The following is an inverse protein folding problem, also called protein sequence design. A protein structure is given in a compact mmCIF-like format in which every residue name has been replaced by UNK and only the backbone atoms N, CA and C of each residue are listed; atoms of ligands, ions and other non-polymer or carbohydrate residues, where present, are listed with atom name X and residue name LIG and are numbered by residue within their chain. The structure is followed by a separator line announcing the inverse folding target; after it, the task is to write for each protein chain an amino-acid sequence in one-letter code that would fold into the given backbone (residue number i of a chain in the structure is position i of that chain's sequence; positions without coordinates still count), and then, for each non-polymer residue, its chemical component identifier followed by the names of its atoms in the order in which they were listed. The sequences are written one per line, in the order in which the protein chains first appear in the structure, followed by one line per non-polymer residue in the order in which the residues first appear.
data_IF_358509719518
#
_entry.id   IF_358509719518
#
_cell.length_a   1.000
_cell.length_b   1.000
_cell.length_c   1.000
_cell.angle_alpha   90.00
_cell.angle_beta   90.00
_cell.angle_gamma   90.00
#
_symmetry.space_group_name_H-M   'P 1'
#
loop_
_entity.id
_entity.type
_entity.pdbx_description
1 polymer ?
#
# COMPACT_ATOMS: atom_id res chain seq x y z
N UNK A 1 66.59 -7.60 18.58
CA UNK A 1 66.64 -6.55 19.87
C UNK A 1 65.80 -5.63 19.47
N UNK A 2 64.57 -5.63 20.48
CA UNK A 2 63.86 -4.49 20.89
C UNK A 2 64.77 -3.13 21.61
N UNK A 3 64.12 -2.50 21.39
CA UNK A 3 63.88 -1.71 23.12
C UNK A 3 62.71 -0.86 22.57
N UNK A 4 61.61 -1.06 23.86
CA UNK A 4 61.23 -0.18 24.80
C UNK A 4 61.04 0.98 25.47
N UNK A 5 61.00 1.93 24.89
CA UNK A 5 59.88 2.83 25.70
C UNK A 5 59.84 3.92 26.40
N UNK A 6 58.96 5.44 26.55
CA UNK A 6 59.17 6.13 27.65
C UNK A 6 59.62 7.59 26.83
N UNK A 7 59.04 8.57 26.82
CA UNK A 7 57.75 9.35 27.49
C UNK A 7 57.92 11.01 26.95
N UNK A 8 56.48 11.30 27.10
CA UNK A 8 56.26 12.73 27.22
C UNK A 8 55.04 12.69 26.97
N UNK A 9 54.05 13.33 27.96
CA UNK A 9 52.86 14.40 28.14
C UNK A 9 53.16 15.63 29.20
N UNK A 10 52.43 16.39 29.47
CA UNK A 10 51.34 16.85 28.91
C UNK A 10 51.08 17.88 28.53
N UNK A 11 49.68 18.41 28.18
CA UNK A 11 48.68 19.67 28.71
C UNK A 11 48.57 20.87 27.34
N UNK A 12 47.66 21.51 27.78
CA UNK A 12 46.59 21.41 27.04
C UNK A 12 45.95 23.20 26.25
N UNK A 13 44.87 22.96 25.56
CA UNK A 13 44.10 24.24 25.29
C UNK A 13 43.14 23.48 23.87
N UNK A 14 42.14 24.41 24.78
CA UNK A 14 40.76 24.54 24.22
C UNK A 14 40.65 24.77 22.51
N UNK A 15 39.91 24.31 22.11
CA UNK A 15 39.28 25.03 20.77
C UNK A 15 37.89 24.66 20.26
N UNK A 16 36.79 24.68 21.24
CA UNK A 16 35.07 25.22 20.46
C UNK A 16 35.45 24.94 19.15
N UNK A 17 33.87 23.77 19.10
CA UNK A 17 32.92 23.87 18.23
C UNK A 17 32.82 23.00 16.89
N UNK A 18 32.08 22.50 16.41
CA UNK A 18 30.42 22.33 16.79
C UNK A 18 29.81 20.93 16.89
N UNK A 19 28.50 20.78 17.57
CA UNK A 19 28.13 19.89 17.91
C UNK A 19 27.31 19.72 16.04
N UNK A 20 27.00 19.38 15.33
CA UNK A 20 26.21 19.02 13.83
C UNK A 20 25.51 18.07 14.45
N UNK A 21 24.22 18.45 15.03
CA UNK A 21 23.27 17.99 15.42
C UNK A 21 22.85 16.87 14.75
N UNK A 22 22.42 16.13 14.09
CA UNK A 22 21.54 15.03 12.65
C UNK A 22 20.65 16.12 12.69
N UNK A 23 20.22 17.09 11.38
CA UNK A 23 19.18 17.52 11.41
C UNK A 23 17.70 16.48 10.90
N UNK A 24 17.10 16.44 12.50
CA UNK A 24 16.22 15.52 11.98
C UNK A 24 14.56 16.21 11.22
N UNK A 25 14.91 15.49 10.16
CA UNK A 25 14.36 15.53 8.85
C UNK A 25 12.82 15.56 9.82
N UNK A 26 11.73 16.13 8.97
CA UNK A 26 10.59 16.54 10.07
C UNK A 26 9.79 15.38 9.10
N UNK A 27 9.65 13.94 9.56
CA UNK A 27 8.83 12.96 9.50
C UNK A 27 7.41 13.98 9.24
N UNK A 28 6.80 14.22 8.06
CA UNK A 28 5.89 14.61 7.45
C UNK A 28 4.91 13.43 7.52
N UNK A 29 4.05 12.94 8.73
CA UNK A 29 3.26 12.06 8.49
C UNK A 29 2.20 12.79 7.54
N UNK A 30 1.75 12.07 6.70
CA UNK A 30 0.90 12.63 5.64
C UNK A 30 -0.39 12.45 6.19
N UNK A 31 -0.81 13.56 6.24
CA UNK A 31 -1.95 14.03 6.83
C UNK A 31 -3.25 13.44 6.60
N UNK A 32 -3.86 12.97 7.62
CA UNK A 32 -5.44 11.35 6.96
C UNK A 32 -6.07 12.12 6.04
N UNK A 33 -6.02 13.57 5.67
CA UNK A 33 -6.59 14.19 4.38
C UNK A 33 -5.85 14.02 3.66
N UNK A 34 -4.72 14.14 3.07
CA UNK A 34 -3.90 14.03 1.89
C UNK A 34 -4.33 12.49 1.25
N UNK A 35 -4.06 11.91 2.29
CA UNK A 35 -3.99 10.32 1.86
C UNK A 35 -5.38 9.94 1.53
N UNK A 36 -6.47 10.26 2.20
CA UNK A 36 -8.09 10.35 1.65
C UNK A 36 -8.00 11.12 0.47
N UNK A 37 -7.69 11.83 -0.01
CA UNK A 37 -7.69 12.42 -1.22
C UNK A 37 -7.06 11.64 -2.18
N UNK A 38 -6.19 11.10 -1.91
CA UNK A 38 -4.94 10.30 -2.86
C UNK A 38 -5.66 9.09 -3.28
N UNK A 39 -6.50 8.64 -2.03
CA UNK A 39 -7.20 6.94 -2.51
C UNK A 39 -8.49 7.23 -3.26
N UNK A 40 -8.98 8.06 -2.94
CA UNK A 40 -10.58 8.99 -3.80
C UNK A 40 -9.62 8.92 -5.36
N UNK A 41 -8.93 9.47 -5.35
CA UNK A 41 -8.27 9.84 -6.76
C UNK A 41 -7.35 8.90 -7.84
N UNK A 42 -7.13 7.84 -6.91
CA UNK A 42 -6.77 6.51 -7.54
C UNK A 42 -8.00 5.18 -7.55
N UNK A 43 -9.16 5.47 -6.83
CA UNK A 43 -10.04 4.77 -7.11
C UNK A 43 -10.47 5.89 -8.20
N UNK A 44 -11.06 6.67 -8.80
CA UNK A 44 -11.64 7.39 -9.60
C UNK A 44 -10.92 6.92 -10.77
N UNK A 45 -9.42 6.32 -10.96
CA UNK A 45 -8.98 5.81 -12.00
C UNK A 45 -9.35 4.94 -12.38
N UNK A 46 -9.46 4.07 -11.32
CA UNK A 46 -9.74 2.82 -11.55
C UNK A 46 -11.29 2.47 -12.07
N UNK A 47 -12.08 3.45 -11.62
CA UNK A 47 -13.40 3.70 -12.11
C UNK A 47 -13.65 3.92 -13.38
N UNK A 48 -12.64 4.94 -13.89
CA UNK A 48 -12.90 5.17 -15.64
C UNK A 48 -12.37 3.92 -16.23
N UNK A 49 -11.56 2.73 -16.09
CA UNK A 49 -11.01 1.90 -16.84
C UNK A 49 -12.31 0.99 -16.92
N UNK A 50 -13.10 1.03 -15.77
CA UNK A 50 -13.67 0.01 -14.98
C UNK A 50 -15.34 0.48 -16.23
N UNK A 51 -15.69 2.10 -16.10
CA UNK A 51 -16.64 2.14 -17.00
C UNK A 51 -16.41 1.99 -18.37
N UNK A 52 -15.32 2.28 -18.90
CA UNK A 52 -14.71 2.54 -20.28
C UNK A 52 -14.61 0.89 -20.88
N UNK A 53 -14.69 0.03 -19.90
CA UNK A 53 -15.18 -1.43 -20.34
C UNK A 53 -13.37 -2.26 -20.36
N UNK A 54 -12.50 -1.52 -19.82
CA UNK A 54 -11.01 -2.37 -19.83
C UNK A 54 -11.13 -3.06 -18.72
N UNK A 55 -11.79 -4.14 -18.35
CA UNK A 55 -12.11 -5.11 -17.77
C UNK A 55 -10.62 -5.56 -16.93
N UNK A 56 -9.80 -6.08 -17.93
CA UNK A 56 -8.48 -6.39 -17.60
C UNK A 56 -7.47 -5.02 -16.41
N UNK A 57 -7.55 -4.14 -17.29
CA UNK A 57 -7.05 -2.93 -16.77
C UNK A 57 -7.73 -2.36 -15.25
N UNK A 58 -8.96 -2.40 -15.60
CA UNK A 58 -9.63 -2.18 -14.36
C UNK A 58 -9.27 -3.23 -13.38
N UNK A 59 -9.46 -4.27 -13.39
CA UNK A 59 -8.97 -5.47 -12.26
C UNK A 59 -7.11 -5.08 -11.42
N UNK A 60 -6.30 -4.53 -12.99
CA UNK A 60 -5.26 -4.56 -12.40
C UNK A 60 -5.01 -2.79 -10.70
N UNK A 61 -5.78 -2.02 -11.83
CA UNK A 61 -5.71 -0.60 -10.71
C UNK A 61 -6.77 -1.22 -9.43
N UNK A 62 -7.64 -1.86 -9.28
CA UNK A 62 -8.30 -2.03 -8.40
C UNK A 62 -7.06 -3.01 -7.23
N UNK A 63 -6.77 -3.72 -7.83
CA UNK A 63 -5.75 -4.50 -6.94
C UNK A 63 -4.72 -3.69 -6.03
N UNK A 64 -3.85 -2.55 -7.16
CA UNK A 64 -2.87 -1.78 -6.90
C UNK A 64 -3.61 -0.61 -5.64
N UNK A 65 -5.22 -0.23 -5.86
CA UNK A 65 -5.40 0.75 -4.95
C UNK A 65 -5.68 -0.01 -3.58
N UNK A 66 -6.10 -1.85 -3.42
CA UNK A 66 -6.53 -2.37 -2.56
C UNK A 66 -4.83 -2.37 -1.77
N UNK A 67 -3.52 -2.56 -2.52
CA UNK A 67 -2.26 -2.87 -2.07
C UNK A 67 -1.83 -1.24 -1.53
N UNK A 68 -2.32 -0.46 -2.24
CA UNK A 68 -1.57 0.87 -1.33
C UNK A 68 -2.79 1.99 -0.67
N UNK A 69 -4.28 1.21 -0.70
CA UNK A 69 -4.86 1.86 0.51
C UNK A 69 -5.77 0.74 1.31
N UNK A 70 -5.17 0.01 2.12
CA UNK A 70 -5.93 -0.85 2.41
C UNK A 70 -6.62 -0.39 3.77
N UNK A 71 -6.64 0.46 4.29
CA UNK A 71 -7.25 1.29 5.54
C UNK A 71 -8.41 2.15 4.75
N UNK A 72 -8.64 2.31 3.37
CA UNK A 72 -9.77 3.29 2.87
C UNK A 72 -11.00 2.40 3.23
N UNK A 73 -12.29 3.60 3.35
CA UNK A 73 -13.55 3.10 3.03
C UNK A 73 -13.58 2.58 1.47
N UNK A 74 -13.14 2.84 0.95
CA UNK A 74 -13.81 2.44 -0.58
C UNK A 74 -13.04 0.93 -0.64
N UNK A 75 -11.97 0.22 -0.21
CA UNK A 75 -11.11 -0.79 -0.29
C UNK A 75 -12.04 -2.05 -0.47
N UNK A 76 -12.90 -1.93 0.42
CA UNK A 76 -14.17 -3.18 0.04
C UNK A 76 -15.16 -2.89 -1.19
N UNK A 77 -15.44 -1.78 -1.83
CA UNK A 77 -15.98 -1.49 -2.89
C UNK A 77 -14.77 -1.69 -3.88
N UNK A 78 -13.60 -1.56 -3.48
CA UNK A 78 -12.40 -2.11 -4.40
C UNK A 78 -11.93 -3.47 -4.93
N UNK A 79 -12.05 -4.30 -3.90
CA UNK A 79 -11.82 -5.57 -3.75
C UNK A 79 -13.00 -5.82 -4.61
N UNK A 80 -14.45 -5.94 -4.14
CA UNK A 80 -15.75 -6.31 -5.01
C UNK A 80 -15.39 -5.70 -6.69
N UNK A 81 -15.23 -4.86 -7.03
CA UNK A 81 -15.09 -4.14 -8.21
C UNK A 81 -14.00 -4.64 -8.97
N UNK A 82 -12.76 -5.46 -8.40
CA UNK A 82 -11.75 -6.48 -8.94
C UNK A 82 -12.49 -8.04 -9.61
N UNK A 83 -12.90 -8.08 -8.36
CA UNK A 83 -13.85 -9.61 -8.57
C UNK A 83 -14.83 -9.23 -9.91
N UNK A 84 -15.76 -8.69 -9.83
CA UNK A 84 -16.87 -8.26 -11.16
C UNK A 84 -15.67 -8.10 -12.45
N UNK A 85 -14.89 -6.91 -12.63
CA UNK A 85 -14.34 -6.49 -13.43
C UNK A 85 -13.09 -7.82 -14.09
N UNK A 86 -12.65 -8.82 -13.10
CA UNK A 86 -11.98 -10.25 -13.32
C UNK A 86 -12.72 -11.23 -13.65
N UNK A 87 -14.03 -11.15 -13.62
CA UNK A 87 -15.12 -12.12 -14.67
C UNK A 87 -15.70 -11.65 -15.64
N UNK A 88 -16.03 -10.30 -16.00
CA UNK A 88 -16.07 -9.59 -17.54
C UNK A 88 -15.15 -9.86 -18.36
N UNK A 89 -13.96 -9.68 -18.03
CA UNK A 89 -12.70 -10.35 -18.57
C UNK A 89 -12.52 -11.58 -18.67
N UNK A 90 -13.25 -12.61 -18.13
CA UNK A 90 -13.49 -13.90 -18.36
C UNK A 90 -12.21 -14.44 -17.49
N UNK A 91 -11.20 -14.31 -16.47
CA UNK A 91 -10.17 -14.56 -16.03
C UNK A 91 -10.41 -15.09 -14.61
N UNK A 92 -11.17 -16.49 -15.12
CA UNK A 92 -12.49 -16.98 -14.34
C UNK A 92 -11.15 -17.87 -12.57
N UNK A 93 -9.73 -17.87 -12.85
CA UNK A 93 -8.70 -18.54 -12.15
C UNK A 93 -8.58 -16.84 -11.41
N UNK A 94 -8.28 -15.64 -11.57
CA UNK A 94 -7.93 -14.41 -11.39
C UNK A 94 -8.92 -14.28 -9.99
N UNK A 95 -10.42 -14.28 -10.97
CA UNK A 95 -11.95 -14.21 -10.63
C UNK A 95 -11.60 -14.50 -9.20
N UNK A 96 -11.40 -16.20 -9.26
CA UNK A 96 -11.65 -16.91 -7.88
C UNK A 96 -11.33 -17.04 -6.59
N UNK A 97 -9.69 -16.24 -7.25
CA UNK A 97 -8.58 -15.57 -6.55
C UNK A 97 -8.68 -14.91 -5.66
N UNK A 98 -9.32 -13.72 -6.23
CA UNK A 98 -9.72 -12.22 -5.68
C UNK A 98 -11.05 -12.75 -4.43
N UNK A 99 -11.97 -13.43 -5.10
CA UNK A 99 -13.17 -13.56 -4.46
C UNK A 99 -12.55 -14.61 -2.95
N UNK A 100 -12.36 -15.18 -3.05
CA UNK A 100 -11.28 -16.05 -1.85
C UNK A 100 -11.18 -14.84 -0.59
N UNK A 101 -9.91 -14.10 -1.51
CA UNK A 101 -9.12 -12.58 -0.77
C UNK A 101 -10.68 -11.97 -0.45
N UNK A 102 -11.24 -11.40 -0.85
CA UNK A 102 -12.36 -10.72 -0.61
C UNK A 102 -13.08 -11.24 0.49
N UNK A 103 -13.81 -12.71 0.46
CA UNK A 103 -14.48 -13.35 1.69
C UNK A 103 -13.46 -13.62 2.92
N UNK A 104 -12.16 -13.51 2.90
CA UNK A 104 -11.71 -14.28 3.84
C UNK A 104 -11.25 -12.36 4.44
N UNK A 105 -11.06 -11.41 4.02
CA UNK A 105 -11.16 -10.05 4.75
C UNK A 105 -12.43 -9.28 4.51
N UNK A 106 -13.63 -9.74 3.99
CA UNK A 106 -14.81 -9.02 4.06
C UNK A 106 -15.91 -10.12 4.24
N UNK A 107 -15.89 -10.97 5.34
CA UNK A 107 -16.48 -11.92 5.76
C UNK A 107 -18.18 -11.78 5.70
N UNK A 108 -18.51 -10.36 6.70
CA UNK A 108 -19.80 -10.13 6.59
C UNK A 108 -19.83 -8.79 6.06
N UNK A 109 -18.72 -8.54 4.52
CA UNK A 109 -18.68 -7.42 3.39
C UNK A 109 -20.55 -7.38 3.11
N UNK A 110 -20.68 -6.42 2.45
CA UNK A 110 -22.16 -5.86 1.98
C UNK A 110 -22.40 -6.74 0.67
N UNK A 111 -21.01 -7.25 0.15
CA UNK A 111 -21.33 -7.75 -1.26
C UNK A 111 -20.72 -9.75 -0.96
N UNK A 112 -20.50 -9.74 0.22
CA UNK A 112 -20.44 -10.95 0.28
C UNK A 112 -20.87 -12.31 0.09
N UNK A 113 -22.23 -12.11 0.07
CA UNK A 113 -22.71 -13.06 -0.42
C UNK A 113 -23.04 -13.33 -2.07
N UNK A 114 -22.53 -12.22 -2.85
CA UNK A 114 -22.64 -12.13 -4.41
C UNK A 114 -21.23 -12.78 -4.83
N UNK A 115 -20.35 -12.20 -4.34
CA UNK A 115 -18.82 -12.51 -4.65
C UNK A 115 -18.67 -14.19 -4.18
N UNK A 116 -19.52 -14.37 -3.19
CA UNK A 116 -19.87 -16.10 -2.64
C UNK A 116 -20.49 -16.83 -4.19
N UNK A 117 -20.91 -16.68 -4.24
CA UNK A 117 -21.99 -16.50 -5.50
C UNK A 117 -20.75 -16.79 -7.03
N UNK A 118 -20.44 -15.67 -7.12
CA UNK A 118 -19.03 -16.01 -8.67
C UNK A 118 -18.14 -16.84 -8.18
N UNK A 119 -17.61 -17.07 -7.08
CA UNK A 119 -16.82 -18.18 -6.45
C UNK A 119 -17.33 -19.33 -6.58
N UNK A 120 -18.25 -20.43 -6.41
CA UNK A 120 -19.17 -20.86 -7.16
C UNK A 120 -19.38 -21.58 -8.21
N UNK A 121 -19.27 -20.72 -9.48
CA UNK A 121 -19.84 -20.83 -10.42
C UNK A 121 -18.31 -21.62 -11.25
N UNK A 122 -18.37 -22.55 -11.76
CA UNK A 122 -17.45 -23.54 -12.83
C UNK A 122 -17.69 -23.57 -13.75
#
# INVERSE_FOLDING_TARGET
VAPEAHEAKPAPADADAPHIAPSAAPKLHPSASSAAATADSDFEVAMRAFRGGSWSQAAQLFAAFEAQHPNSRRSEDAAYLRVVALQRSGQSAQMQAAARTYLARYPNGFRAKEVQALSASK
#
